data_IF_678505975412
#
_entry.id   IF_678505975412
#
_cell.length_a   1.000
_cell.length_b   1.000
_cell.length_c   1.000
_cell.angle_alpha   90.00
_cell.angle_beta   90.00
_cell.angle_gamma   90.00
#
_symmetry.space_group_name_H-M   'P 1'
#
loop_
_entity.id
_entity.type
_entity.pdbx_description
1 polymer ?
#
# COMPACT_ATOMS: atom_id res chain seq x y z
N UNK A 1 6.00 2.34 13.33
CA UNK A 1 5.40 2.69 12.25
C UNK A 1 4.57 4.05 11.69
N UNK A 2 5.61 4.13 10.28
CA UNK A 2 6.19 5.22 9.51
C UNK A 2 5.70 5.03 8.48
N UNK A 3 6.46 5.58 7.07
CA UNK A 3 6.16 6.08 5.48
C UNK A 3 6.20 3.95 5.14
N UNK A 4 7.52 3.27 6.00
CA UNK A 4 7.37 1.83 5.52
C UNK A 4 5.77 1.06 5.64
N UNK A 5 5.40 1.23 6.82
CA UNK A 5 4.42 0.72 6.75
C UNK A 5 3.06 1.09 5.63
N UNK A 6 3.14 2.24 5.47
CA UNK A 6 2.06 2.71 4.81
C UNK A 6 2.57 2.39 3.00
N UNK A 7 3.62 2.35 2.73
CA UNK A 7 4.06 1.79 1.29
C UNK A 7 4.01 0.07 1.34
N UNK A 8 3.90 -0.56 2.20
CA UNK A 8 3.45 -2.01 2.37
C UNK A 8 2.30 -2.36 2.09
N UNK A 9 1.29 -1.58 3.42
CA UNK A 9 -0.04 -1.50 3.12
C UNK A 9 -1.02 -0.58 1.45
N UNK A 10 -0.03 0.00 1.18
CA UNK A 10 -0.41 0.54 -0.29
C UNK A 10 -0.24 -0.81 -1.59
N UNK A 11 0.89 -1.35 -1.29
CA UNK A 11 0.96 -2.64 -2.01
C UNK A 11 0.41 -3.97 -1.97
N UNK A 12 -0.80 -4.06 -0.51
CA UNK A 12 -1.23 -5.07 -0.99
C UNK A 12 -2.73 -4.33 -1.38
N UNK A 13 -2.83 -3.26 -1.15
CA UNK A 13 -3.98 -2.55 -1.81
C UNK A 13 -4.40 -2.95 -3.34
N UNK A 14 -3.13 -2.57 -3.59
CA UNK A 14 -3.14 -2.44 -5.28
C UNK A 14 -2.88 -3.79 -6.15
N UNK A 15 -2.31 -5.06 -4.98
CA UNK A 15 -2.57 -6.04 -5.61
C UNK A 15 -3.47 -6.74 -5.25
N UNK A 16 -4.37 -6.18 -4.24
CA UNK A 16 -5.99 -6.61 -4.01
C UNK A 16 -6.97 -5.98 -5.28
N UNK A 17 -6.48 -4.93 -5.67
CA UNK A 17 -7.24 -3.95 -6.47
C UNK A 17 -7.21 -4.65 -7.57
N UNK A 18 -5.59 -5.00 -8.18
CA UNK A 18 -5.55 -5.93 -9.75
C UNK A 18 -6.81 -7.04 -9.36
N UNK A 19 -6.36 -7.76 -8.26
CA UNK A 19 -7.47 -9.02 -8.51
C UNK A 19 -8.73 -8.95 -8.16
N UNK A 20 -9.22 -8.07 -8.00
CA UNK A 20 -10.67 -7.74 -8.43
C UNK A 20 -11.10 -7.25 -9.77
N UNK A 21 -9.91 -6.48 -10.39
CA UNK A 21 -10.64 -6.30 -11.87
C UNK A 21 -9.99 -7.39 -12.61
N UNK A 22 -9.11 -8.45 -12.62
CA UNK A 22 -9.34 -9.33 -13.43
C UNK A 22 -10.23 -10.39 -12.91
N UNK A 23 -11.05 -10.46 -11.71
CA UNK A 23 -12.30 -11.12 -11.42
C UNK A 23 -13.53 -10.82 -12.12
N UNK A 24 -13.44 -9.56 -12.23
CA UNK A 24 -14.77 -9.18 -12.63
C UNK A 24 -15.01 -9.30 -14.80
N UNK A 25 -13.34 -9.32 -15.17
CA UNK A 25 -13.35 -9.83 -16.48
C UNK A 25 -13.33 -11.03 -16.34
N UNK A 26 -13.27 -12.08 -15.73
CA UNK A 26 -13.92 -13.90 -15.03
C UNK A 26 -15.15 -13.69 -15.09
N UNK A 27 -15.92 -13.13 -14.76
CA UNK A 27 -17.22 -13.07 -14.06
C UNK A 27 -17.06 -13.66 -12.39
N UNK A 28 -15.98 -13.38 -11.84
CA UNK A 28 -16.04 -13.69 -10.44
C UNK A 28 -16.09 -12.96 -9.19
N UNK A 29 -17.78 -12.29 -9.49
CA UNK A 29 -18.18 -11.50 -8.97
C UNK A 29 -18.27 -10.96 -7.25
N UNK A 30 -18.34 -12.46 -6.78
CA UNK A 30 -18.14 -12.70 -5.09
C UNK A 30 -16.95 -12.27 -4.75
N UNK A 31 -15.79 -12.88 -5.41
CA UNK A 31 -14.49 -12.81 -5.37
C UNK A 31 -13.85 -11.19 -5.45
N UNK A 32 -14.29 -10.27 -6.83
CA UNK A 32 -14.24 -9.18 -6.39
C UNK A 32 -14.68 -8.32 -5.79
N UNK A 33 -15.80 -8.49 -5.37
CA UNK A 33 -15.96 -7.99 -3.75
C UNK A 33 -15.31 -7.75 -2.69
N UNK A 34 -14.90 -9.50 -2.45
CA UNK A 34 -14.05 -9.79 -1.23
C UNK A 34 -12.88 -8.71 -1.58
N UNK A 35 -12.01 -8.77 -2.89
CA UNK A 35 -10.49 -7.99 -2.80
C UNK A 35 -11.16 -6.77 -3.01
N UNK A 36 -12.54 -5.98 -3.36
CA UNK A 36 -12.62 -5.06 -3.39
C UNK A 36 -12.47 -4.38 -1.30
N UNK A 37 -13.21 -5.18 -0.92
CA UNK A 37 -12.80 -5.30 0.87
C UNK A 37 -11.80 -4.77 1.47
N UNK A 38 -10.68 -6.04 0.88
CA UNK A 38 -9.29 -5.91 1.41
C UNK A 38 -8.57 -4.85 1.12
N UNK A 39 -8.98 -4.41 -0.35
CA UNK A 39 -8.15 -3.34 -0.28
C UNK A 39 -8.64 -2.15 0.04
N UNK A 40 -9.60 -1.77 0.26
CA UNK A 40 -10.62 -0.69 0.69
C UNK A 40 -9.99 -0.65 2.36
N UNK A 41 -9.10 -1.90 3.33
CA UNK A 41 -9.33 -2.14 4.67
C UNK A 41 -7.64 -1.69 4.83
N UNK A 42 -6.84 -2.24 3.39
CA UNK A 42 -5.42 -1.76 3.25
C UNK A 42 -5.05 -0.37 3.27
N UNK A 43 -6.34 0.49 2.64
CA UNK A 43 -5.74 1.94 1.83
C UNK A 43 -6.12 2.33 3.48
N UNK A 44 -7.11 2.30 4.03
CA UNK A 44 -7.67 2.72 5.66
C UNK A 44 -6.40 2.61 6.55
N UNK A 45 -5.85 1.52 6.46
CA UNK A 45 -4.53 1.32 7.40
C UNK A 45 -3.34 2.10 6.59
N UNK A 46 -2.86 2.62 5.36
CA UNK A 46 -2.38 3.13 4.41
C UNK A 46 -2.14 4.48 5.35
N UNK A 47 -3.52 5.03 4.94
CA UNK A 47 -4.10 5.93 5.74
C UNK A 47 -3.80 6.54 6.95
N UNK A 48 -4.15 5.89 8.05
CA UNK A 48 -3.84 5.87 9.35
C UNK A 48 -2.03 6.62 9.43
N UNK A 49 -1.31 5.12 8.74
CA UNK A 49 0.20 5.78 9.04
C UNK A 49 0.34 6.72 8.33
N UNK A 50 -0.27 7.21 7.23
CA UNK A 50 0.50 8.11 6.70
C UNK A 50 0.03 9.63 7.56
N UNK A 51 -1.18 9.54 8.10
CA UNK A 51 -1.80 11.15 8.98
C UNK A 51 -0.27 11.16 10.39
N UNK A 52 -0.40 9.84 10.28
CA UNK A 52 0.84 9.97 12.40
C UNK A 52 2.07 10.63 11.61
N UNK A 53 2.26 10.33 9.94
CA UNK A 53 3.68 10.34 9.55
C UNK A 53 3.65 12.27 9.45
N UNK A 54 2.88 12.27 8.77
CA UNK A 54 1.90 14.15 8.57
C UNK A 54 2.28 14.66 9.83
N UNK A 55 2.13 13.83 10.92
CA UNK A 55 2.18 15.10 12.02
C UNK A 55 3.29 14.78 12.68
N UNK A 56 4.13 13.84 12.53
CA UNK A 56 5.31 13.97 13.47
C UNK A 56 6.45 14.33 12.73
N UNK A 57 6.72 14.08 11.57
CA UNK A 57 7.37 14.55 10.37
C UNK A 57 7.47 15.80 9.94
N UNK A 58 8.85 16.85 9.72
CA UNK A 58 9.17 17.90 9.01
C UNK A 58 8.76 17.38 7.76
N UNK A 59 9.10 18.09 6.35
CA UNK A 59 8.89 18.00 5.12
C UNK A 59 10.10 17.00 4.94
N UNK A 60 11.37 17.32 5.24
CA UNK A 60 12.24 17.11 4.89
C UNK A 60 13.00 15.56 5.89
N UNK A 61 12.13 15.57 6.90
CA UNK A 61 12.19 14.04 7.20
C UNK A 61 11.41 13.21 6.46
N UNK A 62 10.24 13.42 6.22
CA UNK A 62 9.29 12.59 5.40
C UNK A 62 9.77 12.26 4.29
N UNK A 63 10.74 13.51 3.00
CA UNK A 63 10.89 13.10 2.34
C UNK A 63 12.27 12.03 2.16
N UNK A 64 13.34 12.50 3.37
CA UNK A 64 14.54 11.33 3.69
C UNK A 64 13.93 10.25 3.55
N UNK A 65 13.26 10.37 4.52
CA UNK A 65 12.21 8.68 5.44
C UNK A 65 11.71 7.92 4.10
N UNK A 66 11.21 8.69 3.11
CA UNK A 66 10.36 7.98 1.83
C UNK A 66 11.22 7.66 0.94
N UNK A 67 12.03 8.19 0.74
CA UNK A 67 13.42 7.89 -0.18
C UNK A 67 14.19 6.31 0.33
N UNK A 68 14.43 6.77 1.52
CA UNK A 68 15.17 5.16 1.99
C UNK A 68 13.92 4.09 2.50
N UNK A 69 12.52 4.22 2.20
CA UNK A 69 12.09 2.81 1.72
C UNK A 69 11.84 2.88 0.75
N UNK A 70 11.65 3.73 -0.20
CA UNK A 70 11.39 3.52 -1.73
C UNK A 70 12.97 2.30 -2.59
N UNK A 71 14.53 2.61 -1.68
CA UNK A 71 15.33 2.45 -2.32
C UNK A 71 15.60 0.86 -1.66
N UNK A 72 14.80 0.22 -0.37
CA UNK A 72 14.45 -0.61 0.27
C UNK A 72 13.76 -1.22 0.03
N UNK A 73 12.82 -1.10 -1.02
CA UNK A 73 11.58 -1.89 -1.79
C UNK A 73 12.53 -2.48 -3.64
N UNK A 74 13.17 -1.32 -3.71
CA UNK A 74 14.12 -1.36 -5.25
C UNK A 74 14.91 -2.64 -4.60
N UNK A 75 15.56 -2.73 -4.05
CA UNK A 75 16.71 -3.70 -3.12
C UNK A 75 15.72 -5.09 -2.93
N UNK A 76 14.57 -5.09 -2.74
CA UNK A 76 13.79 -6.62 -2.18
C UNK A 76 13.51 -6.98 -4.23
N UNK A 77 13.16 -6.49 -4.36
CA UNK A 77 12.42 -6.29 -6.30
C UNK A 77 13.61 -6.51 -6.93
N UNK A 78 15.12 -6.56 -6.69
CA UNK A 78 16.09 -7.22 -7.30
C UNK A 78 16.61 -8.43 -6.81
N UNK A 79 16.27 -8.69 -5.83
CA UNK A 79 16.59 -9.44 -5.17
C UNK A 79 15.79 -11.44 -5.47
N UNK A 80 14.45 -10.94 -5.82
CA UNK A 80 13.34 -11.78 -6.42
C UNK A 80 13.59 -12.52 -7.95
#
# INVERSE_FOLDING_TARGET
MGLDESTRQLQLALHDAQVAFDCIGLGHLDRAHTHVITARAAIDAAEVTLRHALSELSPGEAAREGALVMDALEGQEAGR
#
